data_IF_235262677996
#
_entry.id   IF_235262677996
#
_cell.length_a   1.000
_cell.length_b   1.000
_cell.length_c   1.000
_cell.angle_alpha   90.00
_cell.angle_beta   90.00
_cell.angle_gamma   90.00
#
_symmetry.space_group_name_H-M   'P 1'
#
loop_
_entity.id
_entity.type
_entity.pdbx_description
1 polymer ?
#
# COMPACT_ATOMS: atom_id res chain seq x y z
N UNK A 1 16.44 15.65 21.59
CA UNK A 1 15.10 15.51 21.14
C UNK A 1 14.36 15.12 22.40
N UNK A 2 13.06 15.48 22.08
CA UNK A 2 11.75 14.35 22.60
C UNK A 2 11.86 13.30 21.56
N UNK A 3 11.28 12.15 22.14
CA UNK A 3 10.94 11.16 21.18
C UNK A 3 9.82 11.23 20.44
N UNK A 4 9.55 10.97 19.71
CA UNK A 4 7.86 10.91 19.04
C UNK A 4 7.81 9.28 18.14
N UNK A 5 7.41 8.59 19.24
CA UNK A 5 7.13 7.42 19.13
C UNK A 5 5.63 7.36 18.07
N UNK A 6 5.62 6.64 16.92
CA UNK A 6 4.57 6.12 16.34
C UNK A 6 4.34 4.83 15.90
N UNK A 7 3.27 4.44 16.21
CA UNK A 7 2.71 3.18 15.23
C UNK A 7 2.82 3.16 14.01
N UNK A 8 3.37 2.38 13.02
CA UNK A 8 3.08 2.33 12.10
C UNK A 8 2.26 0.96 11.44
N UNK A 9 1.03 1.08 10.70
CA UNK A 9 0.56 -0.07 10.57
C UNK A 9 0.40 -0.23 8.62
N UNK A 10 0.17 -1.39 8.16
CA UNK A 10 0.04 -1.93 7.00
C UNK A 10 -0.93 -3.03 6.95
N UNK A 11 -2.22 -2.51 6.38
CA UNK A 11 -3.13 -3.39 6.51
C UNK A 11 -3.40 -4.46 5.34
N UNK A 12 -3.12 -5.26 4.98
CA UNK A 12 -4.05 -6.18 4.04
C UNK A 12 -4.70 -6.83 4.17
N UNK A 13 -4.95 -7.56 3.16
CA UNK A 13 -6.45 -8.38 3.15
C UNK A 13 -6.43 -9.60 4.23
N UNK A 14 -5.21 -10.44 3.99
CA UNK A 14 -4.75 -11.74 4.95
C UNK A 14 -3.63 -11.33 5.73
N UNK A 15 -3.05 -10.25 6.19
CA UNK A 15 -2.23 -10.02 6.84
C UNK A 15 -2.26 -8.37 7.44
N UNK A 16 -1.54 -8.03 8.76
CA UNK A 16 -1.09 -6.56 9.19
C UNK A 16 -0.02 -6.84 9.55
N UNK A 17 1.33 -5.55 8.86
CA UNK A 17 2.08 -5.57 9.14
C UNK A 17 2.19 -4.70 10.38
N UNK A 18 3.18 -4.83 11.25
CA UNK A 18 3.05 -2.71 12.00
C UNK A 18 4.39 -3.01 12.78
N UNK A 19 4.89 -1.53 13.34
CA UNK A 19 6.21 -1.60 13.89
C UNK A 19 5.96 -0.12 14.85
N UNK A 20 6.99 0.14 15.65
CA UNK A 20 6.44 1.26 16.34
C UNK A 20 7.84 2.11 16.37
N UNK A 21 8.23 3.06 16.03
CA UNK A 21 9.29 3.54 15.41
C UNK A 21 9.40 5.27 15.69
N UNK A 22 10.66 6.01 16.41
CA UNK A 22 10.69 7.33 16.77
C UNK A 22 11.15 7.70 15.20
N UNK A 23 10.22 8.41 14.90
CA UNK A 23 10.33 9.51 13.76
C UNK A 23 10.93 10.34 14.13
N UNK A 24 12.15 10.58 15.29
CA UNK A 24 12.67 11.70 15.13
C UNK A 24 14.64 10.90 14.69
N UNK A 25 14.53 9.63 15.15
CA UNK A 25 16.03 9.09 14.52
C UNK A 25 15.92 7.83 13.72
N UNK A 26 14.38 7.33 13.80
CA UNK A 26 14.89 5.67 12.97
C UNK A 26 14.56 5.05 14.11
N UNK A 27 14.79 5.07 15.18
CA UNK A 27 14.58 3.96 15.93
C UNK A 27 13.83 2.53 16.37
N UNK A 28 13.66 1.78 15.89
CA UNK A 28 12.62 0.47 16.10
C UNK A 28 12.20 -0.02 17.31
N UNK A 29 11.25 0.36 17.98
CA UNK A 29 11.15 -0.76 19.54
C UNK A 29 10.55 -1.88 19.37
N UNK A 30 9.31 -1.67 18.52
CA UNK A 30 8.63 -3.17 18.14
C UNK A 30 8.77 -2.91 16.08
N UNK A 31 8.77 -4.79 16.02
CA UNK A 31 8.14 -4.81 14.59
C UNK A 31 7.41 -6.24 14.59
N UNK A 32 6.16 -6.30 13.32
CA UNK A 32 5.56 -7.47 13.36
C UNK A 32 4.69 -7.74 12.34
N UNK A 33 4.34 -8.97 12.16
CA UNK A 33 3.32 -9.69 10.98
C UNK A 33 2.71 -10.38 12.18
N UNK A 34 1.13 -9.72 11.48
CA UNK A 34 0.12 -10.93 11.88
C UNK A 34 -0.33 -11.56 10.34
N UNK A 35 -0.63 -12.51 10.08
CA UNK A 35 -0.75 -13.34 8.89
C UNK A 35 -1.77 -14.51 9.10
N UNK A 36 -2.30 -15.16 8.00
CA UNK A 36 -2.98 -15.97 7.46
C UNK A 36 -4.32 -15.88 8.03
N UNK A 37 -5.13 -14.69 8.21
CA UNK A 37 -6.27 -14.41 8.31
C UNK A 37 -7.11 -15.19 8.17
N UNK A 38 -8.37 -15.59 8.73
CA UNK A 38 -9.44 -15.96 8.26
C UNK A 38 -8.92 -17.66 8.05
N UNK A 39 -8.03 -18.21 8.46
CA UNK A 39 -7.42 -19.38 8.71
C UNK A 39 -7.33 -19.92 9.71
N UNK A 40 -7.61 -21.38 10.00
CA UNK A 40 -7.00 -22.27 11.09
C UNK A 40 -5.47 -21.34 11.33
N UNK A 41 -4.65 -21.45 10.99
CA UNK A 41 -3.21 -21.05 11.23
C UNK A 41 -3.18 -19.45 11.74
N UNK A 42 -3.83 -19.01 11.66
CA UNK A 42 -3.60 -17.20 11.65
C UNK A 42 -3.13 -16.99 12.98
N UNK A 43 -1.83 -16.00 13.11
CA UNK A 43 -0.93 -16.12 13.88
C UNK A 43 -0.51 -14.39 14.01
N UNK A 44 0.80 -14.13 14.90
CA UNK A 44 1.76 -13.05 14.83
C UNK A 44 3.32 -13.17 15.37
N UNK A 45 3.49 -12.37 14.39
CA UNK A 45 5.38 -12.99 14.90
C UNK A 45 5.46 -11.15 15.59
N UNK A 46 6.35 -11.17 16.59
CA UNK A 46 6.93 -9.82 16.48
C UNK A 46 8.33 -9.73 16.93
N UNK A 47 9.25 -9.09 16.83
CA UNK A 47 10.26 -8.87 17.64
C UNK A 47 10.04 -7.55 18.61
N UNK A 48 10.85 -7.52 19.79
CA UNK A 48 10.81 -6.28 20.76
C UNK A 48 11.85 -6.97 21.43
N UNK A 49 13.06 -5.81 21.67
CA UNK A 49 13.94 -5.67 22.83
C UNK A 49 15.46 -6.95 22.16
N UNK A 50 15.12 -6.85 20.73
CA UNK A 50 16.14 -7.82 20.45
C UNK A 50 15.67 -9.43 20.15
N UNK A 51 14.29 -9.35 20.63
CA UNK A 51 13.68 -10.65 20.89
C UNK A 51 12.62 -11.44 19.84
N UNK A 52 12.76 -12.38 18.96
CA UNK A 52 11.58 -12.65 18.43
C UNK A 52 10.48 -13.81 19.14
N UNK A 53 9.52 -13.39 18.70
CA UNK A 53 8.49 -14.27 19.75
C UNK A 53 7.34 -14.44 18.64
N UNK A 54 6.52 -15.41 19.04
CA UNK A 54 5.47 -16.20 17.52
C UNK A 54 4.62 -16.23 18.90
N UNK A 55 3.05 -16.14 18.39
CA UNK A 55 1.89 -16.96 19.26
C UNK A 55 0.40 -16.94 17.99
N UNK A 56 -0.40 -17.79 18.25
CA UNK A 56 -1.75 -18.14 17.82
C UNK A 56 -2.63 -16.82 17.87
N UNK A 57 -3.03 -16.38 16.91
CA UNK A 57 -4.58 -15.53 17.04
C UNK A 57 -5.81 -16.29 17.18
N UNK A 58 -5.62 -17.68 17.31
CA UNK A 58 -6.87 -18.61 17.25
C UNK A 58 -7.37 -18.07 15.77
N UNK A 59 -8.13 -19.53 15.78
CA UNK A 59 -8.94 -20.27 14.31
C UNK A 59 -9.89 -18.99 13.55
N UNK A 60 -9.51 -18.34 12.31
CA UNK A 60 -10.68 -17.49 11.71
C UNK A 60 -10.40 -15.88 12.33
N UNK A 61 -9.66 -15.72 13.29
CA UNK A 61 -8.63 -14.22 13.31
C UNK A 61 -8.75 -13.38 12.12
N UNK A 62 -8.96 -12.39 12.44
CA UNK A 62 -8.62 -11.00 11.90
C UNK A 62 -7.60 -9.81 12.33
N UNK A 63 -8.31 -8.96 11.52
CA UNK A 63 -7.14 -7.15 12.00
C UNK A 63 -7.62 -6.85 13.38
N UNK A 64 -8.77 -7.24 14.13
CA UNK A 64 -9.84 -6.66 15.28
C UNK A 64 -8.82 -7.76 16.16
N UNK A 65 -8.81 -8.63 16.02
CA UNK A 65 -7.92 -10.14 17.36
C UNK A 65 -6.44 -9.82 16.99
N UNK A 66 -6.01 -9.44 15.88
CA UNK A 66 -4.20 -8.94 15.50
C UNK A 66 -4.27 -7.52 16.34
N UNK A 67 -4.71 -6.43 16.22
CA UNK A 67 -4.64 -5.37 17.27
C UNK A 67 -4.88 -5.52 18.46
N UNK A 68 -6.20 -6.03 18.84
CA UNK A 68 -6.27 -6.64 20.05
C UNK A 68 -5.15 -7.22 20.73
N UNK A 69 -4.53 -7.96 20.29
CA UNK A 69 -3.54 -8.83 21.28
C UNK A 69 -2.15 -7.88 20.99
N UNK A 70 -1.93 -6.97 19.90
CA UNK A 70 -1.06 -5.79 19.97
C UNK A 70 -0.99 -5.13 21.49
N UNK A 71 -2.25 -4.22 21.26
CA UNK A 71 -2.62 -3.62 22.87
C UNK A 71 -3.04 -4.76 24.16
N UNK A 72 -3.58 -5.58 24.23
CA UNK A 72 -3.68 -6.40 25.25
C UNK A 72 -2.75 -7.35 25.69
N UNK A 73 -1.47 -7.72 24.81
CA UNK A 73 -0.86 -8.42 25.38
C UNK A 73 0.68 -7.93 24.73
N UNK A 74 0.94 -7.71 23.89
CA UNK A 74 2.11 -7.20 23.54
C UNK A 74 2.38 -5.91 24.37
N UNK A 75 1.78 -4.69 24.33
CA UNK A 75 1.98 -3.64 24.95
C UNK A 75 1.49 -3.65 26.48
N UNK A 76 0.99 -4.34 26.70
CA UNK A 76 0.58 -4.83 28.06
C UNK A 76 1.83 -4.46 29.13
N UNK A 77 2.78 -5.59 28.32
CA UNK A 77 4.16 -5.65 28.98
C UNK A 77 4.70 -4.34 29.09
N UNK A 78 4.88 -3.99 28.63
CA UNK A 78 5.13 -2.53 28.12
C UNK A 78 4.31 -1.35 27.82
N UNK A 79 3.78 -0.90 29.27
CA UNK A 79 3.25 0.13 29.09
C UNK A 79 3.49 1.60 29.01
N UNK A 80 4.55 1.65 30.07
CA UNK A 80 5.56 2.72 29.10
C UNK A 80 5.74 2.74 27.86
N UNK A 81 5.55 2.17 26.92
CA UNK A 81 5.76 2.31 26.00
C UNK A 81 4.68 2.72 25.07
N UNK A 82 3.65 1.92 25.62
CA UNK A 82 2.00 2.42 24.63
C UNK A 82 1.82 4.02 25.62
N UNK A 83 1.90 4.50 26.67
CA UNK A 83 2.11 5.60 26.95
C UNK A 83 2.78 6.79 26.07
N UNK A 84 3.81 6.64 25.43
CA UNK A 84 4.46 7.60 24.78
C UNK A 84 4.05 7.29 22.98
N UNK A 85 3.54 6.26 22.66
CA UNK A 85 2.83 6.48 21.78
C UNK A 85 2.41 7.93 21.08
N UNK A 86 2.74 8.93 20.00
CA UNK A 86 2.05 10.07 19.75
C UNK A 86 1.18 10.04 18.97
N UNK A 87 1.13 9.17 17.78
CA UNK A 87 0.36 9.09 16.39
C UNK A 87 0.34 7.55 16.12
N UNK A 88 -0.63 6.86 14.95
CA UNK A 88 -0.60 6.28 14.09
C UNK A 88 -0.79 6.25 12.59
N UNK A 89 0.94 5.99 12.15
CA UNK A 89 0.56 6.11 9.95
C UNK A 89 -0.17 4.98 9.80
N UNK A 90 -0.78 5.15 8.77
CA UNK A 90 -1.73 4.21 7.97
C UNK A 90 -1.08 4.23 6.28
N UNK A 91 -0.50 3.34 6.37
CA UNK A 91 -0.03 3.04 4.68
C UNK A 91 -1.50 2.63 3.89
N UNK A 92 -1.66 3.66 2.67
CA UNK A 92 -3.00 3.37 2.05
C UNK A 92 -2.54 3.07 0.69
N UNK A 93 -2.64 2.03 -0.02
CA UNK A 93 -2.48 1.66 -1.63
C UNK A 93 -2.57 2.86 -2.34
N UNK A 94 -4.10 3.09 -2.60
CA UNK A 94 -4.34 3.95 -3.51
C UNK A 94 -5.38 5.40 -2.81
N UNK A 95 -4.64 6.52 -3.06
CA UNK A 95 -5.62 7.57 -2.85
C UNK A 95 -6.14 8.51 -4.06
N UNK A 96 -6.38 7.97 -5.16
CA UNK A 96 -6.74 8.89 -6.15
C UNK A 96 -5.88 9.96 -6.21
N UNK A 97 -6.65 11.20 -7.53
CA UNK A 97 -5.98 12.44 -7.66
C UNK A 97 -6.15 13.47 -6.43
N UNK A 98 -7.22 12.98 -5.61
CA UNK A 98 -7.49 14.08 -4.78
C UNK A 98 -6.31 14.07 -3.11
N UNK A 99 -5.43 12.56 -3.12
CA UNK A 99 -4.76 12.91 -2.02
C UNK A 99 -3.24 13.25 -2.55
N UNK A 100 -2.44 14.10 -2.90
CA UNK A 100 -1.15 14.23 -3.29
C UNK A 100 0.16 14.28 -2.46
N UNK A 101 -0.24 13.99 -0.94
CA UNK A 101 0.79 14.12 0.18
C UNK A 101 0.53 13.28 1.43
N UNK A 102 0.55 13.22 2.42
CA UNK A 102 0.17 12.46 3.60
C UNK A 102 -1.23 13.61 4.26
N UNK A 103 -1.94 12.77 4.75
CA UNK A 103 -3.04 13.40 5.80
C UNK A 103 -3.51 12.86 6.70
N UNK A 104 -3.90 13.84 8.04
CA UNK A 104 -4.72 13.55 9.03
C UNK A 104 -5.96 13.12 8.78
N UNK A 105 -6.43 11.37 9.40
CA UNK A 105 -7.72 10.82 9.16
C UNK A 105 -8.48 11.80 9.89
N UNK A 106 -9.76 12.21 9.15
CA UNK A 106 -10.47 12.37 9.31
C UNK A 106 -12.06 11.62 8.74
N UNK A 107 -13.44 12.02 8.32
CA UNK A 107 -14.29 11.40 8.12
C UNK A 107 -14.30 11.39 6.38
N UNK A 108 -13.99 12.91 5.91
CA UNK A 108 -13.94 13.10 4.84
C UNK A 108 -12.37 12.36 3.86
N UNK A 109 -11.60 12.00 4.58
CA UNK A 109 -10.24 11.19 4.42
C UNK A 109 -11.11 10.08 4.15
N UNK A 110 -11.74 9.31 5.02
CA UNK A 110 -12.25 8.02 5.06
C UNK A 110 -12.87 7.92 4.05
N UNK A 111 -14.09 8.70 3.58
CA UNK A 111 -14.86 8.77 2.61
C UNK A 111 -14.14 8.74 1.26
N UNK A 112 -13.03 9.59 0.88
CA UNK A 112 -12.34 9.39 -0.06
C UNK A 112 -11.06 8.36 -0.38
N UNK A 113 -11.00 7.62 0.75
CA UNK A 113 -10.26 6.36 0.45
C UNK A 113 -11.11 4.89 0.27
N UNK A 114 -12.35 5.16 0.20
CA UNK A 114 -13.78 4.56 -0.40
C UNK A 114 -13.99 4.66 -1.92
N UNK A 115 -13.84 5.75 -2.22
CA UNK A 115 -14.19 6.64 -3.31
C UNK A 115 -12.91 5.62 -4.16
N UNK A 116 -12.17 6.24 -3.73
CA UNK A 116 -10.66 5.26 -4.79
C UNK A 116 -10.45 3.90 -4.60
N UNK A 117 -11.45 3.09 -3.85
CA UNK A 117 -11.24 1.83 -3.37
C UNK A 117 -11.90 0.97 -5.02
N UNK A 118 -12.09 1.76 -6.00
CA UNK A 118 -12.48 1.28 -7.34
C UNK A 118 -11.20 0.63 -8.26
N UNK A 119 -9.91 1.36 -7.71
CA UNK A 119 -8.72 2.02 -8.22
C UNK A 119 -8.14 0.71 -7.34
N UNK A 120 -8.45 0.05 -6.08
CA UNK A 120 -7.57 -0.73 -5.35
C UNK A 120 -8.54 -1.53 -4.45
N UNK A 121 -9.23 -2.48 -5.37
CA UNK A 121 -10.40 -3.30 -4.49
C UNK A 121 -10.40 -4.22 -3.70
N UNK A 122 -8.98 -4.44 -3.42
CA UNK A 122 -8.70 -5.94 -2.67
C UNK A 122 -7.95 -5.06 -1.35
N UNK A 123 -7.40 -3.65 -1.45
CA UNK A 123 -6.20 -3.10 -0.56
C UNK A 123 -7.44 -2.28 0.17
N UNK A 124 -7.98 -1.14 -0.53
CA UNK A 124 -8.41 0.07 0.29
C UNK A 124 -9.74 -0.72 1.17
N UNK A 125 -10.01 -1.31 0.88
CA UNK A 125 -11.17 -1.86 1.99
C UNK A 125 -10.80 -2.52 3.34
N UNK A 126 -8.94 -3.00 3.58
CA UNK A 126 -8.24 -3.75 4.33
C UNK A 126 -7.98 -2.75 5.31
N UNK A 127 -7.15 -1.40 4.42
CA UNK A 127 -6.91 -0.30 5.34
C UNK A 127 -8.26 0.63 6.29
N UNK A 128 -9.27 0.48 5.42
CA UNK A 128 -10.27 0.86 6.38
C UNK A 128 -10.80 0.07 7.27
N UNK A 129 -10.69 -1.14 7.30
CA UNK A 129 -10.48 -2.28 8.62
C UNK A 129 -9.34 -1.68 9.57
N UNK A 130 -8.35 -1.51 8.94
CA UNK A 130 -7.43 -1.54 9.89
C UNK A 130 -7.46 -0.01 10.41
N UNK A 131 -7.99 1.11 9.93
CA UNK A 131 -7.94 2.39 9.82
C UNK A 131 -9.33 2.28 11.72
N UNK A 132 -10.62 1.45 11.36
CA UNK A 132 -11.33 1.71 12.07
C UNK A 132 -11.13 0.95 13.58
N UNK A 133 -10.02 -0.42 13.38
CA UNK A 133 -10.00 -0.73 14.71
C UNK A 133 -9.11 -0.22 15.56
N UNK A 134 -7.75 0.26 14.69
CA UNK A 134 -6.83 1.74 15.46
C UNK A 134 -7.49 2.77 16.22
N UNK A 135 -8.68 3.18 15.92
CA UNK A 135 -9.69 4.42 16.24
C UNK A 135 -10.42 3.65 17.73
N UNK A 136 -10.72 2.39 17.78
CA UNK A 136 -11.12 1.77 18.60
C UNK A 136 -10.36 1.18 19.34
N UNK A 137 -9.22 0.74 19.71
CA UNK A 137 -7.93 -0.05 20.38
C UNK A 137 -7.62 1.07 20.88
N UNK A 138 -7.01 2.22 20.64
CA UNK A 138 -6.31 3.53 20.69
C UNK A 138 -7.09 4.33 21.08
N UNK A 139 -7.93 4.93 21.43
CA UNK A 139 -9.06 6.25 21.64
C UNK A 139 -8.20 7.41 22.43
N UNK A 140 -7.32 7.46 22.70
CA UNK A 140 -6.42 8.34 23.24
C UNK A 140 -5.88 9.32 22.08
N UNK A 141 -5.74 8.43 20.99
CA UNK A 141 -5.05 8.79 19.61
C UNK A 141 -5.89 9.08 18.38
N UNK A 142 -7.56 8.61 18.75
CA UNK A 142 -8.23 9.29 17.33
C UNK A 142 -8.04 10.18 16.52
N UNK A 143 -7.99 11.31 16.85
CA UNK A 143 -7.62 12.64 15.91
C UNK A 143 -6.02 12.39 15.51
N UNK A 144 -5.21 11.37 15.77
CA UNK A 144 -3.88 11.17 15.54
C UNK A 144 -3.39 10.15 14.09
N UNK A 145 -4.07 10.48 14.10
CA UNK A 145 -4.61 8.76 12.63
C UNK A 145 -4.43 9.75 11.62
N UNK A 146 -2.96 9.00 10.69
CA UNK A 146 -2.35 9.65 9.36
C UNK A 146 -2.40 8.69 8.62
N UNK A 147 -2.72 8.94 7.51
CA UNK A 147 -3.05 8.54 6.08
C UNK A 147 -2.03 8.81 5.56
N UNK A 148 -1.01 7.76 4.72
CA UNK A 148 0.34 8.21 3.82
C UNK A 148 0.06 7.33 2.78
N UNK A 149 -0.58 7.95 1.58
CA UNK A 149 -0.47 7.24 0.03
C UNK A 149 0.72 6.30 -0.29
N UNK A 150 0.20 5.38 -1.14
CA UNK A 150 1.93 5.04 -2.10
C UNK A 150 1.68 5.95 -3.73
N UNK A 151 0.74 6.44 -3.67
CA UNK A 151 0.12 6.96 -4.95
C UNK A 151 0.77 8.41 -4.96
N UNK A 152 1.01 9.35 -3.83
CA UNK A 152 1.20 10.46 -3.46
C UNK A 152 2.02 11.08 -4.00
N UNK A 153 3.28 10.41 -3.95
CA UNK A 153 4.55 11.07 -4.84
C UNK A 153 4.62 10.94 -6.15
N UNK A 154 3.65 10.47 -6.82
CA UNK A 154 3.43 10.29 -8.27
C UNK A 154 3.10 11.34 -8.63
N UNK A 155 1.67 11.94 -8.18
CA UNK A 155 1.12 12.85 -8.02
C UNK A 155 1.66 14.51 -9.04
N UNK A 156 3.00 14.06 -8.62
CA UNK A 156 3.98 15.22 -9.93
C UNK A 156 4.01 15.01 -11.60
N UNK A 157 3.93 13.86 -11.51
CA UNK A 157 3.35 13.46 -12.98
C UNK A 157 2.78 14.09 -14.09
N UNK A 158 3.72 14.76 -15.02
CA UNK A 158 2.94 16.10 -15.69
C UNK A 158 1.88 14.69 -16.81
N UNK A 159 0.81 15.79 -17.51
CA UNK A 159 -0.42 15.19 -18.21
C UNK A 159 0.19 14.25 -19.50
N UNK A 160 1.85 14.25 -19.91
CA UNK A 160 1.96 13.75 -20.87
C UNK A 160 2.13 11.75 -20.48
N UNK A 161 2.86 12.15 -19.02
CA UNK A 161 2.82 10.21 -18.48
C UNK A 161 1.97 9.88 -17.48
N UNK A 162 0.84 10.63 -17.25
CA UNK A 162 -0.04 10.01 -16.70
C UNK A 162 -1.60 9.54 -17.62
N UNK A 163 -1.34 10.26 -18.79
CA UNK A 163 -2.69 9.78 -19.67
C UNK A 163 -2.05 8.43 -20.79
N UNK A 164 -2.89 7.20 -20.44
CA UNK A 164 -3.03 6.50 -21.87
C UNK A 164 -3.11 7.23 -22.93
N UNK A 165 -2.82 6.55 -23.89
CA UNK A 165 -3.23 6.30 -25.49
C UNK A 165 -4.27 5.77 -25.70
N UNK A 166 -5.74 6.59 -24.56
CA UNK A 166 -6.80 5.92 -24.57
C UNK A 166 -8.01 7.00 -24.66
N UNK A 167 -9.22 6.98 -24.75
CA UNK A 167 -10.13 7.79 -25.64
C UNK A 167 -10.11 8.15 -24.13
N UNK A 168 -10.19 10.03 -24.43
CA UNK A 168 -10.08 11.35 -23.13
C UNK A 168 -11.11 11.23 -22.28
N UNK A 169 -12.11 10.55 -22.76
CA UNK A 169 -13.34 10.52 -21.72
C UNK A 169 -13.03 9.56 -20.53
N UNK A 170 -12.32 8.46 -20.83
CA UNK A 170 -12.11 7.30 -19.89
C UNK A 170 -11.38 7.94 -18.47
N UNK A 171 -10.14 8.94 -18.71
CA UNK A 171 -10.05 9.76 -18.05
C UNK A 171 -10.82 10.92 -17.25
N UNK A 172 -11.11 11.58 -17.86
CA UNK A 172 -12.31 12.72 -17.71
C UNK A 172 -13.69 12.02 -16.48
N UNK A 173 -13.84 10.78 -17.20
CA UNK A 173 -15.27 10.53 -16.44
C UNK A 173 -15.05 9.44 -15.36
N UNK A 174 -13.76 8.80 -15.43
CA UNK A 174 -13.65 7.55 -14.45
C UNK A 174 -12.20 7.78 -14.22
N UNK A 175 -11.49 8.69 -14.25
CA UNK A 175 -10.02 8.80 -13.75
C UNK A 175 -9.62 7.37 -13.97
N UNK A 176 -9.42 6.99 -15.42
CA UNK A 176 -8.22 6.54 -15.88
C UNK A 176 -7.12 6.96 -16.18
N UNK A 177 -6.01 6.57 -15.09
CA UNK A 177 -4.61 7.64 -15.13
C UNK A 177 -3.64 6.07 -14.56
N UNK A 178 -2.61 6.78 -14.95
CA UNK A 178 -1.38 6.42 -14.05
C UNK A 178 -1.48 7.05 -12.66
N UNK A 179 -1.23 6.68 -11.35
CA UNK A 179 -1.17 6.93 -10.30
C UNK A 179 -0.17 6.06 -9.96
N UNK A 180 0.35 4.66 -10.30
CA UNK A 180 1.75 4.43 -9.42
C UNK A 180 1.61 3.34 -8.19
N UNK A 181 2.54 3.06 -8.00
CA UNK A 181 2.78 2.43 -6.51
C UNK A 181 4.04 2.39 -5.96
N UNK A 182 4.29 2.31 -4.73
CA UNK A 182 5.61 1.86 -4.13
C UNK A 182 5.85 3.78 -3.52
N UNK A 183 4.93 4.70 -3.67
CA UNK A 183 5.54 6.26 -3.65
C UNK A 183 6.09 6.27 -2.17
N UNK A 184 6.37 5.97 -1.18
CA UNK A 184 6.83 6.09 -0.07
C UNK A 184 8.10 5.77 -0.27
N UNK A 185 8.06 4.64 -1.26
CA UNK A 185 9.45 4.02 -1.22
C UNK A 185 10.56 4.87 -1.81
N UNK A 186 10.08 5.12 -2.96
CA UNK A 186 10.85 6.37 -4.38
C UNK A 186 11.03 7.39 -3.76
N UNK A 187 10.08 8.20 -2.70
CA UNK A 187 10.00 8.90 -2.15
C UNK A 187 11.45 8.98 -0.94
N UNK A 188 11.58 8.06 0.12
CA UNK A 188 12.53 7.93 0.96
C UNK A 188 13.79 7.88 0.12
N UNK A 189 13.65 6.63 -0.75
CA UNK A 189 15.32 6.63 -1.47
C UNK A 189 15.58 8.11 -2.71
N UNK A 190 14.80 8.54 -2.85
CA UNK A 190 15.26 10.12 -3.38
C UNK A 190 15.89 11.29 -2.87
N UNK A 191 15.25 10.97 -1.58
CA UNK A 191 15.85 12.27 -0.14
C UNK A 191 17.50 11.42 0.07
N UNK A 192 17.52 10.10 0.70
CA UNK A 192 18.52 9.24 0.82
C UNK A 192 20.15 9.54 -0.26
N UNK A 193 19.16 9.30 -1.92
CA UNK A 193 20.45 9.68 -2.55
C UNK A 193 21.01 10.82 -3.09
N UNK A 194 19.49 12.08 -2.59
CA UNK A 194 20.26 13.30 -2.44
C UNK A 194 21.32 13.81 -0.90
N UNK A 195 21.58 12.73 -0.52
CA UNK A 195 22.25 12.83 0.89
C UNK A 195 23.83 12.23 0.55
N UNK A 196 23.46 11.28 -0.05
CA UNK A 196 24.93 9.97 -0.30
C UNK A 196 25.65 11.05 -1.58
N UNK A 197 24.82 11.99 -2.61
CA UNK A 197 24.87 12.56 -3.49
C UNK A 197 25.80 14.06 -3.28
N UNK A 198 25.84 13.90 -2.18
CA UNK A 198 25.87 15.41 -1.26
C UNK A 198 25.16 16.79 -2.10
N UNK A 199 23.89 16.75 -2.41
CA UNK A 199 23.08 17.66 -3.27
C UNK A 199 21.93 17.84 -3.19
N UNK A 200 21.17 19.30 -2.89
CA UNK A 200 19.81 19.50 -2.54
C UNK A 200 19.02 18.37 -3.53
N UNK A 201 18.29 18.71 -2.97
CA UNK A 201 17.36 16.85 -3.89
C UNK A 201 16.21 18.10 -5.02
N UNK A 202 15.91 18.94 -4.93
CA UNK A 202 15.94 20.01 -6.11
C UNK A 202 16.62 19.57 -7.54
N UNK A 203 17.95 19.31 -7.26
CA UNK A 203 18.66 19.06 -8.13
C UNK A 203 19.03 18.26 -8.39
N UNK A 204 18.26 17.32 -8.21
CA UNK A 204 18.63 15.25 -8.10
C UNK A 204 17.79 14.80 -9.87
N UNK A 205 18.72 14.10 -10.25
CA UNK A 205 17.76 13.61 -11.53
C UNK A 205 18.54 11.94 -12.00
N UNK A 206 17.56 11.22 -11.38
CA UNK A 206 17.71 9.89 -10.81
C UNK A 206 16.86 8.84 -11.78
N UNK A 207 16.76 7.31 -11.87
CA UNK A 207 15.66 6.63 -11.77
C UNK A 207 16.27 5.49 -10.77
N UNK A 208 14.95 5.46 -9.95
CA UNK A 208 14.80 4.84 -8.61
C UNK A 208 13.93 3.41 -9.25
N UNK A 209 14.58 2.61 -8.59
CA UNK A 209 14.42 0.85 -8.70
C UNK A 209 13.50 0.28 -7.23
N UNK A 210 12.49 -0.04 -7.22
CA UNK A 210 11.59 -0.74 -6.08
C UNK A 210 11.36 -2.54 -6.01
N UNK A 211 12.55 -2.90 -5.76
CA UNK A 211 12.25 -4.25 -6.20
C UNK A 211 12.25 -5.38 -5.15
N UNK A 212 10.83 -5.76 -4.96
CA UNK A 212 10.43 -6.66 -3.79
C UNK A 212 9.28 -7.18 -4.25
N UNK A 213 8.04 -7.09 -2.84
CA UNK A 213 6.85 -8.06 -3.26
C UNK A 213 5.66 -7.01 -4.20
N UNK A 214 5.84 -7.26 -5.57
CA UNK A 214 5.64 -6.24 -6.31
C UNK A 214 6.93 -5.30 -6.44
N UNK A 215 7.22 -4.72 -7.84
CA UNK A 215 8.40 -3.79 -8.27
C UNK A 215 7.77 -3.15 -9.08
N UNK A 216 8.45 -1.52 -8.82
CA UNK A 216 8.26 -0.11 -9.98
C UNK A 216 9.78 0.40 -10.17
N UNK A 217 10.05 1.12 -11.04
CA UNK A 217 10.85 2.08 -11.65
C UNK A 217 10.15 3.20 -12.03
N UNK A 218 10.88 4.32 -11.09
CA UNK A 218 10.38 5.76 -11.33
C UNK A 218 11.45 6.50 -11.44
N UNK A 219 10.87 7.48 -12.17
CA UNK A 219 12.26 8.66 -13.30
C UNK A 219 12.26 9.70 -12.46
N UNK A 220 13.08 10.38 -12.01
CA UNK A 220 12.89 11.51 -10.89
C UNK A 220 13.70 12.47 -11.58
N UNK A 221 13.00 13.87 -11.68
CA UNK A 221 13.36 14.92 -12.00
C UNK A 221 13.28 16.09 -11.35
N UNK A 222 14.71 16.73 -10.85
CA UNK A 222 14.33 17.86 -9.79
C UNK A 222 13.77 17.38 -8.40
N UNK A 223 14.14 16.35 -7.84
CA UNK A 223 13.79 15.67 -6.81
C UNK A 223 12.11 15.50 -6.98
N UNK A 224 11.51 15.25 -8.17
CA UNK A 224 10.02 15.20 -8.25
C UNK A 224 9.56 13.88 -9.34
N UNK A 225 8.71 13.15 -9.21
CA UNK A 225 8.77 12.28 -10.00
C UNK A 225 7.93 12.67 -11.10
N UNK A 226 8.66 12.03 -12.53
CA UNK A 226 7.93 12.50 -13.84
C UNK A 226 7.36 11.31 -14.49
N UNK A 227 7.56 10.26 -14.56
CA UNK A 227 7.24 9.00 -14.71
C UNK A 227 7.50 7.61 -14.02
N UNK A 228 6.64 6.55 -13.94
CA UNK A 228 6.64 5.80 -13.07
C UNK A 228 6.12 4.31 -14.06
N UNK A 229 6.81 3.02 -13.71
CA UNK A 229 6.72 1.68 -14.39
C UNK A 229 5.17 1.42 -14.10
N UNK A 230 4.42 1.79 -12.83
CA UNK A 230 3.28 0.90 -12.22
C UNK A 230 1.95 1.99 -12.92
N UNK A 231 0.98 1.41 -13.14
CA UNK A 231 -0.28 1.72 -13.85
C UNK A 231 -0.99 2.72 -13.15
N UNK A 232 -2.57 2.29 -13.70
CA UNK A 232 -4.03 2.57 -12.49
C UNK A 232 -4.10 1.62 -11.63
N UNK A 233 -3.62 0.35 -11.50
CA UNK A 233 -4.09 -0.35 -10.26
C UNK A 233 -2.43 -0.88 -9.79
N UNK A 234 -2.07 -0.78 -8.68
CA UNK A 234 -0.54 -1.59 -7.95
C UNK A 234 -0.81 -2.99 -8.18
N UNK A 235 -1.81 -3.73 -8.80
CA UNK A 235 -0.97 -5.32 -9.79
C UNK A 235 -0.52 -4.92 -10.56
N UNK A 236 0.29 -5.18 -11.14
CA UNK A 236 0.66 -6.69 -12.14
C UNK A 236 0.26 -7.98 -11.17
N UNK A 237 -1.26 -8.79 -11.58
CA UNK A 237 -1.31 -9.55 -10.94
C UNK A 237 -1.13 -10.26 -10.35
N UNK A 238 -1.78 -10.79 -8.88
CA UNK A 238 -1.14 -11.70 -8.27
C UNK A 238 -0.79 -12.98 -9.04
N UNK A 239 0.41 -13.47 -8.71
CA UNK A 239 1.13 -15.16 -9.33
C UNK A 239 2.74 -14.89 -10.29
N UNK A 240 2.59 -13.55 -10.34
CA UNK A 240 4.17 -13.80 -11.24
C UNK A 240 4.79 -12.90 -10.68
N UNK A 241 6.53 -13.19 -10.85
CA UNK A 241 7.33 -12.59 -9.95
C UNK A 241 8.18 -11.85 -10.64
N UNK A 242 7.64 -11.41 -11.61
CA UNK A 242 8.14 -10.49 -12.82
C UNK A 242 7.59 -9.06 -12.70
N UNK A 243 8.39 -8.25 -11.66
CA UNK A 243 8.01 -6.60 -12.24
C UNK A 243 7.79 -6.01 -13.22
N UNK A 244 8.20 -6.57 -14.55
CA UNK A 244 8.10 -5.45 -15.80
C UNK A 244 7.35 -6.35 -17.02
N UNK A 245 6.39 -7.92 -16.82
CA UNK A 245 5.58 -7.87 -17.66
C UNK A 245 4.43 -6.60 -18.46
N UNK A 246 4.58 -5.85 -19.51
CA UNK A 246 4.10 -5.70 -20.27
C UNK A 246 3.41 -6.93 -20.89
N UNK A 247 2.07 -6.96 -20.55
CA UNK A 247 1.27 -7.84 -21.40
C UNK A 247 0.40 -7.01 -22.73
N UNK A 248 0.47 -7.70 -24.20
CA UNK A 248 -0.43 -6.79 -25.01
C UNK A 248 -1.82 -7.04 -24.89
N UNK A 249 -2.58 -5.96 -24.73
CA UNK A 249 -4.06 -5.79 -24.35
C UNK A 249 -4.79 -6.67 -25.38
N UNK A 250 -4.20 -7.44 -26.37
CA UNK A 250 -4.99 -8.02 -27.46
C UNK A 250 -5.51 -9.51 -26.74
N UNK A 251 -4.44 -10.16 -25.56
CA UNK A 251 -3.86 -11.07 -25.29
C UNK A 251 -5.36 -11.48 -24.14
N UNK A 252 -5.92 -9.82 -23.35
CA UNK A 252 -7.20 -10.29 -22.70
C UNK A 252 -8.60 -10.59 -23.80
N UNK A 253 -8.42 -10.18 -25.07
CA UNK A 253 -9.47 -10.54 -25.78
C UNK A 253 -9.64 -12.14 -26.28
N UNK A 254 -10.89 -12.27 -25.58
CA UNK A 254 -11.86 -14.04 -26.16
C UNK A 254 -11.05 -13.72 -28.01
N UNK A 255 -10.46 -15.00 -28.80
CA UNK A 255 -10.28 -14.67 -29.93
C UNK A 255 -12.00 -14.84 -30.47
N UNK A 256 -11.57 -13.60 -31.83
CA UNK A 256 -12.55 -13.14 -32.54
C UNK A 256 -13.14 -14.08 -32.97
N UNK A 257 -13.91 -14.78 -32.40
CA UNK A 257 -14.99 -15.99 -32.99
C UNK A 257 -15.75 -15.35 -34.14
N UNK A 258 -15.20 -15.81 -35.49
CA UNK A 258 -16.12 -16.14 -36.70
C UNK A 258 -17.19 -17.01 -36.38
N UNK A 259 -18.47 -16.88 -36.15
CA UNK A 259 -19.03 -17.73 -36.39
C UNK A 259 -19.85 -17.50 -34.78
N UNK A 260 -21.39 -16.62 -35.30
CA UNK A 260 -22.93 -16.19 -34.82
C UNK A 260 -22.92 -17.69 -33.70
N UNK A 261 -22.51 -17.65 -32.54
CA UNK A 261 -24.10 -17.99 -31.31
C UNK A 261 -23.39 -17.21 -29.98
N UNK A 262 -23.87 -16.69 -29.60
CA UNK A 262 -24.22 -16.00 -27.99
C UNK A 262 -24.14 -16.98 -27.07
N UNK A 263 -23.22 -16.99 -26.16
CA UNK A 263 -23.29 -17.14 -24.90
C UNK A 263 -22.50 -16.66 -24.12
N UNK A 264 -22.83 -15.59 -23.07
CA UNK A 264 -22.20 -14.74 -21.96
C UNK A 264 -20.94 -15.91 -21.49
N UNK A 265 -20.09 -14.92 -21.65
CA UNK A 265 -18.77 -15.51 -20.80
C UNK A 265 -17.89 -14.25 -19.88
N UNK A 266 -18.27 -14.78 -18.78
CA UNK A 266 -18.03 -13.31 -18.01
C UNK A 266 -16.66 -12.87 -17.81
N UNK A 267 -16.06 -12.03 -17.41
CA UNK A 267 -14.52 -11.31 -17.08
C UNK A 267 -13.62 -12.18 -16.39
N UNK A 268 -14.89 -12.82 -15.43
CA UNK A 268 -13.72 -13.83 -14.56
C UNK A 268 -13.19 -15.08 -15.31
N UNK A 269 -13.65 -15.37 -16.11
CA UNK A 269 -13.18 -16.79 -17.19
C UNK A 269 -12.05 -16.45 -17.69
N UNK A 270 -11.73 -15.06 -18.09
CA UNK A 270 -10.73 -14.16 -19.28
C UNK A 270 -9.46 -14.64 -18.10
N UNK A 271 -10.36 -13.65 -16.57
CA UNK A 271 -8.54 -13.77 -15.61
C UNK A 271 -8.68 -14.77 -15.07
N UNK A 272 -8.90 -16.14 -15.63
CA UNK A 272 -8.87 -17.67 -15.13
C UNK A 272 -7.90 -18.25 -15.92
N UNK A 273 -7.86 -17.87 -17.48
CA UNK A 273 -7.70 -18.57 -18.49
C UNK A 273 -6.11 -17.98 -18.37
N UNK A 274 -5.71 -17.15 -18.63
CA UNK A 274 -4.90 -16.35 -18.49
C UNK A 274 -4.09 -16.61 -17.07
N UNK A 275 -4.22 -17.37 -16.47
CA UNK A 275 -3.50 -18.06 -15.26
C UNK A 275 -3.37 -18.96 -15.55
N UNK A 276 -4.02 -20.02 -16.23
CA UNK A 276 -3.27 -21.35 -16.35
C UNK A 276 -2.33 -21.62 -18.06
N UNK A 277 -2.28 -20.04 -18.51
CA UNK A 277 -1.67 -20.38 -19.59
C UNK A 277 -0.24 -20.10 -19.39
N UNK A 278 0.75 -20.62 -18.36
CA UNK A 278 2.33 -20.30 -18.16
C UNK A 278 2.47 -21.29 -17.96
N UNK A 279 1.37 -22.63 -17.52
CA UNK A 279 2.26 -23.73 -17.21
C UNK A 279 2.65 -24.59 -17.97
N UNK A 280 3.35 -24.28 -19.10
CA UNK A 280 4.52 -25.36 -19.69
C UNK A 280 5.91 -24.39 -19.97
#
# INVERSE_FOLDING_TARGET
MSSKLVLVLNCGSSSLKFAIIDAVNGDEYLSGLAECFHLPEARIKWKMDGSKQEAALGAGAAHSEALNFIVNTILAQKPELSAQLTAIGHRIVHGGEKYTSSVVIDESVIQGIKDSASFAPLHNPAHLIGIAEALKSFPQLKDKNVAVFDTAFHQTMPEESYLYALPYSLYKEHGVRRYGAHGTSHFYVTQEAAKMLNKPVEELNIITCHLGNGGSVSAIRNGKCVDTSMGSDPAGRPGHGYPFRRYRPCDYLPPARHSGHERGSDQQNADQRVRSAGSD
#
